data_IF_582678204963
#
_entry.id   IF_582678204963
#
_cell.length_a   1.000
_cell.length_b   1.000
_cell.length_c   1.000
_cell.angle_alpha   90.00
_cell.angle_beta   90.00
_cell.angle_gamma   90.00
#
_symmetry.space_group_name_H-M   'P 1'
#
loop_
_entity.id
_entity.type
_entity.pdbx_description
1 polymer ?
#
# COMPACT_ATOMS: atom_id res chain seq x y z
N UNK A 1 9.12 9.71 22.99
CA UNK A 1 8.68 10.24 22.08
C UNK A 1 6.78 10.35 22.10
N UNK A 2 5.93 10.97 22.28
CA UNK A 2 4.15 10.43 22.27
C UNK A 2 4.02 9.62 20.94
N UNK A 3 3.62 8.54 21.01
CA UNK A 3 3.04 8.49 19.59
C UNK A 3 1.68 9.00 19.22
N UNK A 4 0.70 9.57 20.48
CA UNK A 4 -0.26 10.35 20.23
C UNK A 4 0.22 11.68 19.38
N UNK A 5 1.14 12.55 19.61
CA UNK A 5 1.97 13.99 19.14
C UNK A 5 2.24 12.71 17.76
N UNK A 6 2.69 12.35 17.12
CA UNK A 6 3.65 11.76 16.10
C UNK A 6 2.27 11.53 15.21
N UNK A 7 1.03 10.44 15.14
CA UNK A 7 -0.22 10.36 14.67
C UNK A 7 -1.05 11.73 13.93
N UNK A 8 -0.91 13.10 15.38
CA UNK A 8 -1.65 14.13 15.51
C UNK A 8 -0.79 14.61 14.09
N UNK A 9 0.44 15.06 14.44
CA UNK A 9 0.97 15.55 13.41
C UNK A 9 0.88 15.05 11.83
N UNK A 10 1.20 14.09 11.61
CA UNK A 10 0.67 13.51 10.29
C UNK A 10 -0.48 13.58 9.72
N UNK A 11 -1.83 13.46 10.93
CA UNK A 11 -2.58 13.67 10.02
C UNK A 11 -3.12 15.22 10.12
N UNK A 12 -2.47 15.62 10.83
CA UNK A 12 -3.01 17.70 10.62
C UNK A 12 -2.19 18.16 9.77
N UNK A 13 -0.98 17.73 9.49
CA UNK A 13 -0.52 17.88 7.84
C UNK A 13 -1.21 17.26 6.32
N UNK A 14 -1.83 16.42 6.95
CA UNK A 14 -2.72 15.42 5.60
C UNK A 14 -3.46 16.65 5.62
N UNK A 15 -4.32 16.74 6.55
CA UNK A 15 -5.66 17.76 6.71
C UNK A 15 -5.69 18.76 5.84
N UNK A 16 -4.35 19.43 6.58
CA UNK A 16 -4.21 21.00 5.88
C UNK A 16 -3.79 20.81 4.44
N UNK A 17 -3.47 19.79 3.92
CA UNK A 17 -3.19 18.93 2.16
C UNK A 17 -4.24 19.16 1.99
N UNK A 18 -5.18 18.49 2.48
CA UNK A 18 -6.75 17.86 1.76
C UNK A 18 -7.89 18.50 2.15
N UNK A 19 -8.63 18.76 1.30
CA UNK A 19 -9.90 19.73 1.64
C UNK A 19 -11.00 18.27 1.74
N UNK A 20 -10.82 18.04 2.76
CA UNK A 20 -11.68 16.68 2.96
C UNK A 20 -13.03 17.09 4.09
N UNK A 21 -13.24 18.43 4.65
CA UNK A 21 -14.02 18.21 5.93
C UNK A 21 -13.77 17.23 7.33
N UNK A 22 -12.65 16.73 7.00
CA UNK A 22 -13.03 15.76 8.61
C UNK A 22 -12.03 16.65 9.43
N UNK A 23 -12.02 15.73 10.68
CA UNK A 23 -11.84 16.42 12.23
C UNK A 23 -10.60 15.11 12.31
N UNK A 24 -9.39 15.81 13.00
CA UNK A 24 -8.95 14.70 13.57
C UNK A 24 -9.62 14.37 15.46
N UNK A 25 -9.47 12.93 15.43
CA UNK A 25 -10.16 12.19 16.59
C UNK A 25 -9.43 12.10 17.48
N UNK A 26 -10.12 12.04 18.92
CA UNK A 26 -9.30 12.04 20.35
C UNK A 26 -8.61 10.69 20.36
N UNK A 27 -9.39 9.77 19.68
CA UNK A 27 -8.83 8.58 20.12
C UNK A 27 -7.85 7.46 19.50
N UNK A 28 -6.80 7.70 19.88
CA UNK A 28 -5.69 6.37 19.37
C UNK A 28 -6.25 5.56 17.95
N UNK A 29 -7.61 4.49 18.04
CA UNK A 29 -7.69 3.93 16.86
C UNK A 29 -8.69 4.69 15.99
N UNK A 30 -9.17 5.86 16.79
CA UNK A 30 -9.83 6.34 15.53
C UNK A 30 -9.45 7.47 14.95
N UNK A 31 -8.00 7.71 15.41
CA UNK A 31 -6.60 8.65 15.14
C UNK A 31 -5.78 7.73 13.70
N UNK A 32 -6.10 6.35 13.69
CA UNK A 32 -5.59 5.06 13.01
C UNK A 32 -5.97 5.05 11.64
N UNK A 33 -7.48 5.14 11.99
CA UNK A 33 -8.20 4.52 10.64
C UNK A 33 -8.49 6.03 9.77
N UNK A 34 -8.22 7.26 10.50
CA UNK A 34 -8.14 8.00 10.26
C UNK A 34 -7.17 8.50 9.02
N UNK A 35 -5.99 8.28 9.82
CA UNK A 35 -4.64 8.13 9.28
C UNK A 35 -4.88 7.03 7.69
N UNK A 36 -5.37 6.43 7.94
CA UNK A 36 -5.27 5.41 7.15
C UNK A 36 -6.25 5.69 6.14
N UNK A 37 -7.23 6.28 6.65
CA UNK A 37 -8.67 7.11 5.03
C UNK A 37 -7.57 8.11 4.24
N UNK A 38 -7.53 8.72 4.94
CA UNK A 38 -6.33 9.62 4.41
C UNK A 38 -5.22 9.39 3.30
N UNK A 39 -4.48 8.59 4.00
CA UNK A 39 -3.22 7.34 2.88
C UNK A 39 -4.16 7.11 2.13
N UNK A 40 -5.19 6.68 2.03
CA UNK A 40 -5.85 6.10 0.85
C UNK A 40 -6.15 7.11 -0.06
N UNK A 41 -6.55 7.85 0.11
CA UNK A 41 -7.27 9.35 -0.96
C UNK A 41 -6.21 10.76 -1.69
N UNK A 42 -5.17 10.47 -0.47
CA UNK A 42 -4.00 11.09 -0.84
C UNK A 42 -3.60 11.14 -2.34
N UNK A 43 -3.13 12.18 -2.71
CA UNK A 43 -2.84 11.82 -4.48
C UNK A 43 -1.28 11.45 -4.25
N UNK A 44 -0.54 11.10 -5.40
CA UNK A 44 0.92 10.88 -5.34
C UNK A 44 1.77 11.68 -5.47
N UNK A 45 1.28 13.43 -5.09
CA UNK A 45 1.95 14.95 -4.87
C UNK A 45 3.19 14.26 -3.57
N UNK A 46 4.37 15.15 -4.11
CA UNK A 46 5.51 15.09 -2.93
C UNK A 46 5.22 15.22 -1.94
N UNK A 47 5.60 14.18 -0.81
CA UNK A 47 5.24 15.00 0.31
C UNK A 47 6.32 15.56 1.04
N UNK A 48 5.95 16.80 2.32
CA UNK A 48 6.99 17.53 2.98
C UNK A 48 7.72 15.75 3.96
N UNK A 49 9.18 16.06 4.35
CA UNK A 49 9.82 15.00 5.37
C UNK A 49 9.30 14.97 6.35
N UNK A 50 8.90 16.44 6.80
CA UNK A 50 8.26 16.05 8.09
C UNK A 50 6.80 14.84 8.11
N UNK A 51 6.13 15.07 6.95
CA UNK A 51 5.04 13.89 6.74
C UNK A 51 5.69 12.62 6.91
N UNK A 52 6.36 12.38 6.14
CA UNK A 52 7.25 10.94 5.98
C UNK A 52 7.75 10.97 7.38
N UNK A 53 8.67 11.65 8.38
CA UNK A 53 9.04 10.94 9.34
C UNK A 53 7.70 11.05 10.51
N UNK A 54 6.55 11.78 10.65
CA UNK A 54 5.84 11.77 11.55
C UNK A 54 4.55 10.01 10.99
N UNK A 55 4.58 9.88 9.61
CA UNK A 55 3.82 8.39 9.23
C UNK A 55 4.67 7.38 9.71
N UNK A 56 5.98 7.48 9.54
CA UNK A 56 6.69 6.30 9.32
C UNK A 56 7.14 5.47 11.33
N UNK A 57 6.73 6.69 11.63
CA UNK A 57 7.17 6.24 13.07
C UNK A 57 5.76 5.76 13.50
N UNK A 58 4.51 6.07 13.10
CA UNK A 58 3.06 5.08 13.09
C UNK A 58 2.92 4.09 12.97
N UNK A 59 3.42 4.24 11.25
CA UNK A 59 3.62 2.99 10.83
C UNK A 59 4.35 1.84 11.27
N UNK A 60 5.63 2.19 11.80
CA UNK A 60 6.37 1.17 12.76
C UNK A 60 5.93 0.58 13.48
N UNK A 61 5.49 1.43 14.79
CA UNK A 61 4.68 1.28 15.94
C UNK A 61 3.37 0.18 15.27
N UNK A 62 2.26 0.21 14.30
CA UNK A 62 1.52 -0.25 13.95
C UNK A 62 2.36 -2.11 13.27
N UNK A 63 3.01 -1.84 12.56
CA UNK A 63 3.99 -3.10 12.52
C UNK A 63 4.18 -4.14 13.66
N UNK A 64 4.97 -3.35 14.48
CA UNK A 64 5.51 -3.75 16.03
C UNK A 64 4.73 -4.67 16.87
N UNK A 65 3.16 -3.38 16.67
CA UNK A 65 1.64 -4.35 17.25
C UNK A 65 1.02 -5.69 16.75
N UNK A 66 1.45 -5.48 15.21
CA UNK A 66 0.77 -6.50 14.53
C UNK A 66 2.00 -7.75 14.68
N UNK A 67 3.14 -7.49 15.16
CA UNK A 67 4.21 -8.24 15.08
C UNK A 67 4.40 -9.07 14.27
N UNK A 68 6.17 -9.02 13.27
CA UNK A 68 6.54 -9.38 11.83
C UNK A 68 6.44 -10.78 12.09
N UNK A 69 6.46 -11.79 10.99
CA UNK A 69 6.75 -12.81 10.50
C UNK A 69 7.91 -13.38 9.60
N UNK A 70 8.65 -14.33 10.28
CA UNK A 70 9.80 -14.18 9.69
C UNK A 70 9.48 -16.07 8.86
N UNK A 71 9.83 -16.16 7.23
CA UNK A 71 9.61 -17.03 6.87
C UNK A 71 11.28 -17.83 6.79
N UNK A 72 11.35 -19.05 7.33
CA UNK A 72 12.66 -19.84 7.77
C UNK A 72 13.30 -20.22 6.14
N UNK A 73 12.47 -20.52 5.16
CA UNK A 73 12.78 -21.19 4.18
C UNK A 73 13.03 -20.49 3.07
N UNK A 74 13.81 -20.19 2.37
CA UNK A 74 13.97 -19.83 0.71
C UNK A 74 12.76 -20.33 -0.39
N UNK A 75 13.44 -19.49 -1.00
CA UNK A 75 11.79 -20.22 -2.32
C UNK A 75 10.80 -18.94 -2.53
N UNK A 76 10.04 -19.50 -3.44
CA UNK A 76 8.86 -19.09 -3.68
C UNK A 76 7.48 -19.60 -2.63
N UNK A 77 6.59 -18.93 -1.42
CA UNK A 77 6.28 -19.82 -0.91
C UNK A 77 4.31 -18.76 -1.25
N UNK A 78 3.53 -20.03 -1.27
CA UNK A 78 2.43 -19.58 -0.89
C UNK A 78 1.93 -18.67 0.60
N UNK A 79 1.09 -18.09 1.06
CA UNK A 79 1.10 -17.99 2.21
C UNK A 79 -0.37 -17.04 2.18
N UNK A 80 -0.82 -18.02 3.88
CA UNK A 80 -2.34 -17.68 3.93
C UNK A 80 -2.30 -16.92 5.05
N UNK A 81 -2.92 -15.56 5.41
CA UNK A 81 -2.88 -14.39 6.11
C UNK A 81 -2.10 -12.96 5.73
N UNK A 82 -2.06 -12.52 6.81
CA UNK A 82 -1.83 -10.89 6.70
C UNK A 82 -0.47 -10.63 6.14
N UNK A 83 -0.16 -10.36 4.74
CA UNK A 83 0.66 -10.56 3.95
C UNK A 83 1.87 -9.39 4.39
N UNK A 84 0.95 -8.42 5.03
CA UNK A 84 1.91 -6.87 5.35
C UNK A 84 2.74 -7.02 6.41
N UNK A 85 2.94 -8.35 6.80
CA UNK A 85 3.61 -8.58 8.52
C UNK A 85 4.93 -9.63 8.09
N UNK A 86 5.04 -10.22 6.49
CA UNK A 86 6.13 -10.56 6.19
C UNK A 86 7.54 -10.04 6.26
N UNK A 87 8.28 -10.43 6.31
CA UNK A 87 10.11 -10.40 6.68
C UNK A 87 10.15 -11.15 5.66
N UNK A 88 10.24 -11.13 4.21
CA UNK A 88 10.99 -11.59 2.81
C UNK A 88 11.27 -10.81 1.82
N UNK A 89 12.19 -10.87 0.91
CA UNK A 89 12.49 -10.05 0.13
C UNK A 89 11.71 -9.80 -0.48
N UNK A 90 10.51 -10.06 -0.98
CA UNK A 90 9.57 -9.28 -1.80
C UNK A 90 8.11 -10.00 -1.38
N UNK A 91 7.19 -9.41 -1.62
CA UNK A 91 5.61 -9.73 -1.60
C UNK A 91 4.78 -8.94 -3.08
N UNK A 92 3.97 -10.32 -3.56
CA UNK A 92 2.94 -9.89 -4.55
C UNK A 92 2.00 -9.10 -4.09
N UNK A 93 1.56 -7.90 -5.23
CA UNK A 93 0.30 -7.19 -4.39
C UNK A 93 -0.42 -7.45 -6.06
N UNK A 94 -1.65 -7.66 -5.93
CA UNK A 94 -2.58 -7.86 -7.12
C UNK A 94 -3.16 -6.16 -7.32
N UNK A 95 -2.30 -5.19 -7.91
CA UNK A 95 -2.45 -4.31 -8.61
C UNK A 95 -3.79 -4.16 -9.39
N UNK A 96 -4.44 -2.72 -9.69
CA UNK A 96 -5.02 -2.37 -10.66
C UNK A 96 -3.62 -1.55 -11.79
N UNK A 97 -4.16 -1.46 -13.05
CA UNK A 97 -3.20 -0.79 -14.38
C UNK A 97 -2.79 0.58 -13.94
N UNK A 98 -3.14 1.24 -13.27
CA UNK A 98 -2.64 2.41 -12.79
C UNK A 98 -1.31 2.43 -11.67
N UNK A 99 -0.98 1.58 -10.83
CA UNK A 99 -0.14 0.83 -10.07
C UNK A 99 -0.64 1.98 -8.77
N UNK A 100 -1.31 2.70 -8.93
CA UNK A 100 -1.21 3.98 -7.71
C UNK A 100 -2.31 3.66 -6.38
N UNK A 101 -2.18 2.19 -6.48
CA UNK A 101 -3.33 1.33 -5.21
C UNK A 101 -4.94 1.95 -5.35
N UNK A 102 -5.36 1.62 -4.08
CA UNK A 102 -6.56 1.61 -4.00
C UNK A 102 -7.38 2.97 -3.51
N UNK A 103 -8.27 4.03 -3.84
CA UNK A 103 -8.56 5.22 -3.46
C UNK A 103 -9.74 5.38 -2.53
N UNK A 104 -10.64 4.03 -2.40
CA UNK A 104 -11.01 4.05 -1.58
C UNK A 104 -10.89 3.78 -0.20
N UNK A 105 -11.22 4.81 1.04
CA UNK A 105 -11.05 4.91 1.96
C UNK A 105 -11.23 3.41 2.99
N UNK A 106 -10.59 3.00 3.57
CA UNK A 106 -10.58 1.67 4.90
C UNK A 106 -10.98 0.67 3.78
N UNK A 107 -10.79 0.33 2.65
CA UNK A 107 -11.34 -0.45 1.33
C UNK A 107 -10.13 -2.04 2.15
N UNK A 108 -10.80 -3.04 2.18
CA UNK A 108 -10.32 -4.17 2.28
C UNK A 108 -9.44 -5.08 1.48
N UNK A 109 -9.32 -4.41 0.26
CA UNK A 109 -9.06 -5.30 -0.74
C UNK A 109 -6.92 -5.22 -0.69
N UNK A 110 -6.58 -6.24 -1.30
CA UNK A 110 -4.98 -6.31 -1.14
C UNK A 110 -4.17 -5.14 -1.53
N UNK A 111 -4.48 -4.01 -2.12
CA UNK A 111 -3.60 -3.45 -3.13
C UNK A 111 -4.07 -1.92 -1.97
N UNK A 112 -4.94 -1.45 -1.06
CA UNK A 112 -5.43 -0.90 -0.29
C UNK A 112 -4.58 -1.17 1.03
N UNK A 113 -4.87 -2.58 1.28
CA UNK A 113 -3.82 -2.88 2.70
C UNK A 113 -2.28 -2.25 2.68
N UNK A 114 -2.09 -3.02 1.44
CA UNK A 114 -0.28 -3.12 0.90
C UNK A 114 0.02 -1.54 1.04
N UNK A 115 -0.79 -0.58 0.72
CA UNK A 115 -0.65 0.87 0.08
C UNK A 115 -0.22 1.83 1.49
N UNK A 116 -1.94 1.29 2.45
CA UNK A 116 -1.98 1.88 3.50
C UNK A 116 -0.57 1.45 4.67
N UNK A 117 0.07 0.17 4.79
CA UNK A 117 0.68 -0.42 5.31
C UNK A 117 2.55 -0.06 5.11
N UNK A 118 2.64 0.26 3.66
CA UNK A 118 3.43 0.41 3.23
C UNK A 118 3.92 2.36 3.35
N UNK A 119 3.03 2.78 3.01
CA UNK A 119 2.79 4.39 3.32
C UNK A 119 2.71 5.37 1.86
N UNK A 120 2.35 6.83 2.03
CA UNK A 120 2.50 7.60 1.25
C UNK A 120 3.66 7.59 -0.22
N UNK A 121 4.93 6.91 0.39
CA UNK A 121 6.16 7.18 -0.22
C UNK A 121 5.96 5.84 -1.51
N UNK A 122 5.20 4.79 -1.55
CA UNK A 122 4.88 3.75 -2.33
C UNK A 122 4.05 4.29 -3.56
N UNK A 123 3.02 5.07 -2.80
CA UNK A 123 2.11 5.92 -4.09
C UNK A 123 2.92 6.56 -4.79
N UNK A 124 3.46 7.58 -4.33
CA UNK A 124 4.09 8.66 -4.94
C UNK A 124 5.16 7.39 -6.20
N UNK A 125 6.49 6.64 -5.18
CA UNK A 125 7.06 5.66 -6.22
C UNK A 125 6.43 5.50 -7.51
N UNK A 126 5.81 4.76 -7.44
CA UNK A 126 4.30 3.77 -8.19
C UNK A 126 4.03 4.93 -9.73
N UNK A 127 4.22 6.48 -8.73
CA UNK A 127 3.54 7.80 -9.95
C UNK A 127 4.36 8.15 -10.37
N UNK A 128 5.69 7.56 -10.03
CA UNK A 128 7.08 8.09 -11.00
C UNK A 128 7.42 7.20 -12.13
N UNK A 129 7.33 5.66 -11.60
CA UNK A 129 7.74 4.68 -12.47
C UNK A 129 6.42 4.83 -13.85
N UNK A 130 4.98 4.97 -13.48
CA UNK A 130 3.96 5.39 -14.36
C UNK A 130 3.79 6.52 -15.40
N UNK A 131 4.22 7.39 -14.66
CA UNK A 131 4.69 8.71 -15.47
C UNK A 131 5.89 8.29 -16.89
N UNK A 132 7.00 7.68 -15.72
CA UNK A 132 8.44 7.73 -16.83
C UNK A 132 7.60 6.42 -17.75
N UNK A 133 6.67 5.66 -17.50
CA UNK A 133 6.39 4.55 -18.64
C UNK A 133 5.12 5.18 -19.78
N UNK A 134 4.27 6.40 -19.72
CA UNK A 134 3.44 6.81 -20.46
C UNK A 134 2.42 6.23 -20.54
N UNK A 135 1.88 5.25 -19.88
CA UNK A 135 0.88 4.48 -20.47
C UNK A 135 0.44 3.76 -19.12
N UNK A 136 -0.12 3.03 -19.18
CA UNK A 136 -0.97 2.20 -17.77
C UNK A 136 -0.29 0.81 -17.97
N UNK A 137 0.04 -0.14 -17.03
CA UNK A 137 0.65 -1.34 -17.04
C UNK A 137 -1.04 -2.33 -18.04
N UNK A 138 -0.06 -3.45 -18.15
CA UNK A 138 -0.71 -4.14 -19.30
C UNK A 138 -0.93 -5.49 -18.59
N UNK A 139 -2.29 -5.90 -18.38
CA UNK A 139 -2.39 -7.22 -17.43
C UNK A 139 -1.22 -7.97 -18.13
N UNK A 140 -1.32 -9.34 -17.00
CA UNK A 140 -0.12 -10.18 -17.14
C UNK A 140 1.68 -9.41 -17.03
N UNK A 141 1.50 -8.11 -16.74
CA UNK A 141 2.82 -7.65 -16.22
C UNK A 141 3.40 -7.28 -15.14
N UNK A 142 4.02 -6.87 -14.56
CA UNK A 142 4.57 -6.57 -13.10
C UNK A 142 5.38 -5.46 -13.30
N UNK A 143 5.72 -4.63 -12.17
CA UNK A 143 6.37 -3.90 -11.90
C UNK A 143 7.36 -3.89 -10.21
N UNK A 144 8.75 -3.90 -10.04
CA UNK A 144 9.03 -4.20 -8.21
C UNK A 144 9.17 -2.57 -8.19
N UNK A 145 8.96 -2.33 -6.27
CA UNK A 145 9.24 -0.98 -5.84
C UNK A 145 9.90 -1.29 -4.54
N UNK A 146 10.62 -0.47 -3.55
CA UNK A 146 11.13 -0.62 -2.44
C UNK A 146 9.33 -1.39 -1.67
N UNK A 147 9.62 -1.39 -0.60
CA UNK A 147 8.62 -1.93 0.72
C UNK A 147 8.40 -0.65 1.76
N UNK A 148 9.26 0.33 1.51
CA UNK A 148 9.06 1.19 2.59
C UNK A 148 8.79 1.08 4.16
N UNK A 149 7.61 1.31 4.58
CA UNK A 149 7.39 0.46 6.06
C UNK A 149 6.93 -0.72 5.97
N UNK A 150 6.73 -1.69 5.23
CA UNK A 150 6.77 -3.07 4.97
C UNK A 150 8.13 -3.69 5.65
N UNK A 151 7.37 -4.95 6.40
CA UNK A 151 8.67 -5.83 6.83
C UNK A 151 9.70 -6.21 5.32
N UNK A 152 8.64 -6.15 4.29
CA UNK A 152 9.05 -7.01 3.10
C UNK A 152 9.94 -5.81 2.19
N UNK A 153 11.17 -6.52 1.72
CA UNK A 153 12.33 -5.19 0.95
C UNK A 153 11.42 -4.71 -0.08
N UNK A 154 10.43 -5.64 -1.21
CA UNK A 154 10.20 -5.11 -2.31
C UNK A 154 8.68 -5.30 -2.02
N UNK A 155 8.21 -4.92 -2.89
CA UNK A 155 6.56 -4.77 -3.69
C UNK A 155 6.25 -5.60 -5.21
N UNK A 156 5.67 -6.96 -5.95
CA UNK A 156 5.97 -6.87 -7.05
C UNK A 156 3.99 -6.63 -7.14
N UNK A 157 4.30 -5.71 -7.86
CA UNK A 157 2.71 -5.24 -8.28
C UNK A 157 2.27 -6.02 -9.86
N UNK A 158 1.36 -6.76 -9.64
CA UNK A 158 1.33 -7.26 -10.94
C UNK A 158 -0.63 -6.98 -11.05
N UNK A 159 -0.43 -6.74 -12.68
CA UNK A 159 -2.00 -6.58 -13.68
C UNK A 159 -2.77 -8.02 -13.70
N UNK A 160 -3.56 -8.53 -12.89
CA UNK A 160 -4.35 -9.54 -13.37
C UNK A 160 -5.64 -9.29 -13.64
N UNK A 161 -6.40 -10.10 -14.69
CA UNK A 161 -7.32 -9.94 -15.55
C UNK A 161 -8.84 -9.69 -14.68
N UNK A 162 -9.64 -8.98 -15.17
CA UNK A 162 -10.82 -8.93 -15.10
C UNK A 162 -11.82 -9.23 -15.74
N UNK A 163 -12.42 -10.21 -14.73
CA UNK A 163 -12.96 -11.36 -15.17
C UNK A 163 -14.59 -10.82 -14.48
N UNK A 164 -15.63 -10.29 -15.60
CA UNK A 164 -16.98 -9.91 -15.45
C UNK A 164 -17.51 -10.47 -14.55
N UNK A 165 -17.65 -12.00 -15.18
CA UNK A 165 -19.16 -12.99 -14.73
C UNK A 165 -18.89 -14.02 -13.83
N UNK A 166 -17.77 -14.30 -13.64
CA UNK A 166 -16.87 -15.54 -12.88
C UNK A 166 -16.25 -16.29 -13.52
N UNK A 167 -16.57 -15.86 -15.00
CA UNK A 167 -16.23 -17.26 -15.99
C UNK A 167 -14.95 -16.42 -17.03
N UNK A 168 -14.08 -17.10 -16.41
CA UNK A 168 -12.45 -16.45 -17.35
C UNK A 168 -12.88 -17.27 -19.21
N UNK A 169 -12.36 -16.63 -19.73
CA UNK A 169 -11.76 -17.01 -21.21
C UNK A 169 -10.20 -17.62 -21.42
N UNK A 170 -10.14 -18.56 -22.36
CA UNK A 170 -8.71 -18.77 -22.50
C UNK A 170 -7.25 -18.01 -22.38
N UNK A 171 -7.89 -16.79 -23.13
CA UNK A 171 -6.88 -15.98 -22.90
C UNK A 171 -6.62 -15.00 -21.14
N UNK A 172 -7.52 -15.31 -20.90
CA UNK A 172 -7.65 -14.37 -19.38
C UNK A 172 -6.83 -15.56 -18.50
N UNK A 173 -7.15 -16.48 -18.82
CA UNK A 173 -6.29 -17.84 -17.90
C UNK A 173 -4.75 -17.91 -18.09
N UNK A 174 -4.79 -17.61 -19.43
CA UNK A 174 -3.03 -17.69 -19.77
C UNK A 174 -2.36 -16.01 -19.27
N UNK A 175 -3.14 -14.88 -19.59
CA UNK A 175 -2.80 -13.70 -18.62
C UNK A 175 -2.88 -13.46 -17.43
N UNK A 176 -3.48 -14.44 -16.81
CA UNK A 176 -3.29 -14.72 -15.13
C UNK A 176 -2.13 -15.76 -14.59
N UNK A 177 -1.81 -16.76 -15.70
CA UNK A 177 -0.37 -17.39 -15.70
C UNK A 177 0.60 -16.96 -15.70
N UNK A 178 1.00 -15.72 -16.78
CA UNK A 178 1.78 -14.69 -16.67
C UNK A 178 1.94 -13.61 -15.66
N UNK A 179 0.74 -13.78 -14.82
CA UNK A 179 1.47 -13.06 -13.62
C UNK A 179 2.04 -13.35 -12.33
N UNK A 180 2.74 -14.71 -12.08
CA UNK A 180 3.48 -15.36 -11.54
C UNK A 180 4.33 -15.86 -12.13
#
# INVERSE_FOLDING_TARGET
MDRLKNIDNAINIMLSEMETGWTNPDTLPLKQRLMRSLINIRQPDKPSQELIDAQDKELAAQREEKGVVELRQEGIHLWQGDITRLKVDAIVNAANSRLLGCFKPLHACIDNVIHSAAGIQLRCYCNEIMQAQGHKEATGQAKITPGFNLPARYVIHTVGPIIPHGKPTKEQEELLASCY
#
